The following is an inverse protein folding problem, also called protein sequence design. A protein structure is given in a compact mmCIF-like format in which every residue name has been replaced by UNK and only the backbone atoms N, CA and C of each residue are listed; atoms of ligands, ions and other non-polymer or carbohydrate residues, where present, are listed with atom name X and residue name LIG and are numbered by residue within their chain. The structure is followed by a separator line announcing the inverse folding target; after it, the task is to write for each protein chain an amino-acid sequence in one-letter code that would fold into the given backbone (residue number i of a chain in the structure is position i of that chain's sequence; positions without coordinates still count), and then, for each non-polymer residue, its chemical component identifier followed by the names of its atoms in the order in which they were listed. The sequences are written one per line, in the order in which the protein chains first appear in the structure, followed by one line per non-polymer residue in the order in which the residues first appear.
data_IF_083368958466
#
_entry.id   IF_083368958466
#
_cell.length_a   1.000
_cell.length_b   1.000
_cell.length_c   1.000
_cell.angle_alpha   90.00
_cell.angle_beta   90.00
_cell.angle_gamma   90.00
#
_symmetry.space_group_name_H-M   'P 1'
#
loop_
_entity.id
_entity.type
_entity.pdbx_description
1 polymer ?
#
# COMPACT_ATOMS: atom_id res chain seq x y z
N UNK A 1 7.04 -7.18 -19.15
CA UNK A 1 8.28 -6.58 -18.66
C UNK A 1 8.34 -7.37 -16.71
N UNK A 2 9.23 -8.26 -16.51
CA UNK A 2 9.66 -8.62 -15.29
C UNK A 2 10.33 -7.45 -14.44
N UNK A 3 10.35 -8.01 -13.00
CA UNK A 3 10.11 -7.56 -11.85
C UNK A 3 11.82 -7.02 -11.71
N UNK A 4 12.57 -7.34 -12.31
CA UNK A 4 14.53 -6.90 -12.56
C UNK A 4 13.93 -5.96 -13.33
N UNK A 5 13.73 -5.58 -14.41
CA UNK A 5 13.65 -4.88 -15.47
C UNK A 5 13.02 -3.62 -14.98
N UNK A 6 12.18 -3.52 -14.06
CA UNK A 6 11.21 -3.14 -13.68
C UNK A 6 11.96 -1.96 -12.38
N UNK A 7 13.06 -2.47 -11.62
CA UNK A 7 13.62 -2.23 -10.80
C UNK A 7 14.60 -1.10 -11.57
N UNK A 8 15.28 -1.73 -12.20
CA UNK A 8 16.37 -0.89 -13.06
C UNK A 8 15.69 0.28 -13.70
N UNK A 9 14.37 0.33 -13.95
CA UNK A 9 13.78 1.52 -14.80
C UNK A 9 13.57 2.28 -13.71
N UNK A 10 13.05 1.93 -12.39
CA UNK A 10 13.14 2.62 -11.36
C UNK A 10 13.58 3.56 -10.81
N UNK A 11 15.22 2.78 -10.72
CA UNK A 11 16.29 3.38 -10.17
C UNK A 11 16.92 4.23 -11.13
N UNK A 12 16.88 4.54 -12.65
CA UNK A 12 17.51 5.27 -13.26
C UNK A 12 16.33 5.82 -14.18
N UNK A 13 15.08 5.75 -14.18
CA UNK A 13 13.87 7.34 -14.29
C UNK A 13 12.93 7.54 -13.31
N UNK A 14 12.17 5.90 -12.85
CA UNK A 14 10.77 6.54 -12.25
C UNK A 14 11.10 7.28 -10.89
N UNK A 15 12.44 6.62 -10.06
CA UNK A 15 12.78 7.30 -8.59
C UNK A 15 13.06 8.84 -8.78
N UNK A 16 13.58 9.74 -9.89
CA UNK A 16 13.46 10.70 -9.55
C UNK A 16 12.35 11.42 -9.84
N UNK A 17 11.45 11.61 -10.84
CA UNK A 17 10.32 11.69 -11.11
C UNK A 17 9.36 11.68 -9.63
N UNK A 18 9.50 10.72 -9.27
CA UNK A 18 8.51 9.86 -8.09
C UNK A 18 8.54 11.14 -6.71
N UNK A 19 10.39 11.09 -7.03
CA UNK A 19 11.08 12.11 -6.15
C UNK A 19 10.74 13.54 -5.92
N UNK A 20 10.46 13.97 -7.16
CA UNK A 20 10.11 15.44 -7.35
C UNK A 20 8.12 15.68 -7.07
N UNK A 21 7.48 14.33 -8.04
CA UNK A 21 6.18 14.59 -7.53
C UNK A 21 5.85 14.62 -5.65
N UNK A 22 6.42 13.86 -5.01
CA UNK A 22 6.11 13.65 -3.94
C UNK A 22 6.42 14.18 -2.40
N UNK A 23 7.55 14.51 -3.12
CA UNK A 23 8.68 15.95 -2.59
C UNK A 23 9.21 14.85 -1.29
N UNK A 24 9.93 13.43 -1.89
CA UNK A 24 11.19 12.67 -1.45
C UNK A 24 12.33 13.48 -1.45
N UNK A 25 12.73 14.58 -1.35
CA UNK A 25 14.15 15.08 -1.59
C UNK A 25 14.74 15.32 -0.37
N UNK A 26 15.88 13.96 -0.15
CA UNK A 26 16.55 13.75 0.67
C UNK A 26 16.07 12.07 1.57
N UNK A 27 15.63 12.02 0.88
CA UNK A 27 15.55 10.32 1.38
C UNK A 27 15.98 9.04 0.73
N UNK A 28 16.46 8.71 1.38
CA UNK A 28 17.11 6.98 0.88
C UNK A 28 16.01 6.45 0.19
N UNK A 29 16.34 5.94 -0.90
CA UNK A 29 15.75 4.73 -1.75
C UNK A 29 16.05 3.63 -1.95
N UNK A 30 15.37 2.68 -1.40
CA UNK A 30 15.83 0.98 -1.45
C UNK A 30 14.81 0.01 -1.93
N UNK A 31 15.13 -0.79 -2.79
CA UNK A 31 13.94 -1.76 -2.90
C UNK A 31 14.16 -2.71 -2.39
N UNK A 32 12.88 -3.00 -2.41
CA UNK A 32 12.19 -3.98 -0.99
C UNK A 32 12.22 -5.30 -1.70
N UNK A 33 13.22 -6.24 -1.41
CA UNK A 33 13.22 -7.84 -1.84
C UNK A 33 11.68 -8.07 -2.32
N UNK A 34 11.20 -8.52 -4.23
CA UNK A 34 10.10 -9.17 -4.42
C UNK A 34 9.71 -10.94 -3.57
N UNK A 35 8.73 -10.69 -3.34
CA UNK A 35 8.24 -12.00 -3.28
C UNK A 35 7.65 -12.86 -4.27
N UNK A 36 7.99 -13.89 -4.24
CA UNK A 36 7.62 -14.80 -6.13
C UNK A 36 6.13 -14.66 -6.22
N UNK A 37 6.15 -13.75 -7.53
CA UNK A 37 4.79 -13.19 -7.85
C UNK A 37 4.28 -12.17 -7.56
N UNK A 38 5.23 -10.87 -7.32
CA UNK A 38 4.73 -9.82 -6.74
C UNK A 38 4.28 -8.97 -8.49
N UNK A 39 3.61 -8.59 -8.04
CA UNK A 39 2.88 -7.44 -9.18
C UNK A 39 3.52 -6.05 -8.88
N UNK A 40 4.17 -5.55 -7.93
CA UNK A 40 3.99 -4.44 -7.73
C UNK A 40 5.78 -4.57 -7.61
N UNK A 41 6.38 -3.43 -8.19
CA UNK A 41 7.91 -3.19 -7.34
C UNK A 41 8.10 -2.08 -6.17
N UNK A 42 8.31 -2.39 -4.72
CA UNK A 42 7.92 -1.56 -3.79
C UNK A 42 9.19 -1.09 -2.97
N UNK A 43 9.42 0.45 -3.10
CA UNK A 43 10.89 1.04 -2.24
C UNK A 43 10.75 1.40 -1.20
N UNK A 44 11.43 1.18 0.27
CA UNK A 44 11.40 1.65 1.52
C UNK A 44 11.84 3.13 1.10
N UNK A 45 11.31 4.48 1.70
CA UNK A 45 12.01 5.63 1.92
C UNK A 45 12.54 6.15 2.96
N UNK A 46 13.47 6.38 3.57
CA UNK A 46 13.95 6.89 5.11
C UNK A 46 14.69 7.85 4.95
N UNK A 47 14.32 8.79 5.82
CA UNK A 47 15.20 10.30 6.01
C UNK A 47 15.03 10.77 7.25
N UNK A 48 16.19 10.53 7.86
CA UNK A 48 17.09 10.92 9.75
C UNK A 48 15.78 12.05 9.81
N UNK A 49 15.53 11.84 10.83
CA UNK A 49 14.30 13.31 11.46
C UNK A 49 12.83 12.99 10.73
N UNK A 50 12.07 12.49 9.58
CA UNK A 50 11.24 11.73 9.20
C UNK A 50 10.49 10.72 9.24
N UNK A 51 9.15 10.67 8.53
CA UNK A 51 8.98 9.67 8.55
C UNK A 51 9.24 8.78 7.64
N UNK A 52 9.18 7.51 7.92
CA UNK A 52 9.23 6.63 6.57
C UNK A 52 8.38 6.44 5.69
N UNK A 53 8.86 6.08 4.62
CA UNK A 53 7.68 5.81 3.54
C UNK A 53 7.65 4.59 2.76
N UNK A 54 6.58 4.61 1.86
CA UNK A 54 6.69 3.53 0.81
C UNK A 54 6.13 3.81 -0.37
N UNK A 55 6.83 3.50 -1.39
CA UNK A 55 6.24 3.84 -3.11
C UNK A 55 6.17 2.35 -3.13
N UNK A 56 4.75 2.30 -3.76
CA UNK A 56 4.39 0.87 -4.89
C UNK A 56 4.41 1.44 -6.02
N UNK A 57 4.82 0.76 -6.77
CA UNK A 57 5.12 0.89 -8.36
C UNK A 57 4.24 -0.32 -8.91
N UNK A 58 3.22 -0.38 -9.50
CA UNK A 58 2.28 -0.69 -10.68
C UNK A 58 2.90 -1.35 -11.78
N UNK A 59 3.39 -1.91 -12.33
CA UNK A 59 3.49 -2.42 -13.83
C UNK A 59 3.03 -3.13 -14.98
N UNK A 60 2.12 -4.29 -14.48
CA UNK A 60 1.37 -5.08 -14.95
C UNK A 60 0.37 -4.09 -15.53
N UNK A 61 -0.27 -4.70 -17.21
CA UNK A 61 -1.62 -4.05 -17.75
C UNK A 61 -2.61 -5.00 -17.50
N UNK A 62 -2.59 -5.45 -16.64
CA UNK A 62 -3.59 -6.41 -15.45
C UNK A 62 -4.83 -6.00 -14.78
N UNK A 63 -4.56 -4.28 -14.51
CA UNK A 63 -5.83 -3.90 -13.67
C UNK A 63 -5.99 -2.23 -14.64
N UNK A 64 -6.76 -1.75 -14.68
CA UNK A 64 -6.92 -0.56 -15.03
C UNK A 64 -6.45 0.68 -13.92
N UNK A 65 -6.43 1.83 -14.05
CA UNK A 65 -6.27 3.27 -13.77
C UNK A 65 -6.98 3.03 -12.78
N UNK A 66 -8.51 2.73 -12.82
CA UNK A 66 -9.83 3.05 -11.89
C UNK A 66 -9.88 2.19 -11.37
N UNK A 67 -9.05 1.34 -11.45
CA UNK A 67 -9.26 -0.32 -10.18
C UNK A 67 -7.97 0.06 -9.43
N UNK A 68 -6.64 0.83 -9.69
CA UNK A 68 -5.76 0.88 -8.42
C UNK A 68 -6.45 2.31 -8.14
N UNK A 69 -7.07 3.35 -8.71
CA UNK A 69 -7.33 4.87 -7.82
C UNK A 69 -8.08 4.08 -7.25
N UNK A 70 -9.00 3.32 -7.43
CA UNK A 70 -10.55 2.76 -6.29
C UNK A 70 -10.06 2.49 -5.05
N UNK A 71 -8.83 1.23 -5.46
CA UNK A 71 -8.03 0.95 -4.11
C UNK A 71 -7.51 2.11 -2.88
N UNK A 72 -6.83 2.81 -3.64
CA UNK A 72 -6.41 3.79 -2.90
C UNK A 72 -7.11 4.35 -2.28
N UNK A 73 -8.29 4.93 -2.77
CA UNK A 73 -9.29 5.83 -2.07
C UNK A 73 -9.46 5.51 -0.97
N UNK A 74 -10.07 3.93 -1.25
CA UNK A 74 -10.56 3.02 -0.26
C UNK A 74 -9.50 2.83 1.23
N UNK A 75 -8.31 2.72 0.85
CA UNK A 75 -7.39 2.48 1.86
C UNK A 75 -7.38 3.75 2.54
N UNK A 76 -7.42 5.29 1.93
CA UNK A 76 -7.26 6.34 1.69
C UNK A 76 -9.01 6.77 3.02
N UNK A 77 -10.50 6.32 2.91
CA UNK A 77 -10.83 6.28 3.52
C UNK A 77 -11.11 5.34 4.71
N UNK A 78 -10.34 3.81 4.82
CA UNK A 78 -10.52 3.19 6.11
C UNK A 78 -9.23 4.16 6.95
N UNK A 79 -8.30 4.65 6.53
CA UNK A 79 -7.30 5.40 7.69
C UNK A 79 -7.97 7.14 7.97
N UNK A 80 -8.86 7.52 7.29
CA UNK A 80 -9.53 8.74 7.69
C UNK A 80 -10.67 8.37 8.49
N UNK A 81 -11.34 7.60 8.72
CA UNK A 81 -12.32 6.74 9.62
C UNK A 81 -11.75 5.94 10.92
N UNK A 82 -10.53 6.08 10.63
CA UNK A 82 -9.67 5.58 12.27
C UNK A 82 -9.32 3.60 11.85
N UNK A 83 -9.35 2.93 10.35
CA UNK A 83 -8.97 1.91 10.45
C UNK A 83 -7.59 2.12 10.48
N UNK A 84 -7.10 1.21 10.93
CA UNK A 84 -5.94 0.61 11.33
C UNK A 84 -4.89 -0.04 9.73
N UNK A 85 -5.13 0.94 9.04
CA UNK A 85 -4.04 0.65 7.64
C UNK A 85 -2.80 2.32 7.34
N UNK A 86 -2.19 2.03 6.49
CA UNK A 86 -1.72 2.88 6.29
C UNK A 86 -2.11 4.14 5.52
N UNK A 87 -1.61 5.31 5.56
CA UNK A 87 -1.50 6.74 5.56
C UNK A 87 -1.68 6.37 3.55
N UNK A 88 -2.71 6.94 3.24
CA UNK A 88 -2.01 7.11 1.53
C UNK A 88 -1.49 8.71 1.37
N UNK A 89 -0.33 8.89 0.72
CA UNK A 89 0.18 10.35 0.71
C UNK A 89 -0.13 10.73 -0.77
N UNK A 90 -0.40 12.24 -0.66
CA UNK A 90 -1.31 12.91 -2.16
C UNK A 90 0.07 13.34 -2.74
N UNK A 91 0.30 13.35 -4.18
CA UNK A 91 1.51 14.17 -4.30
C UNK A 91 1.38 15.60 -4.45
N UNK A 92 2.14 16.20 -5.06
CA UNK A 92 2.40 17.77 -4.90
C UNK A 92 1.49 18.78 -6.11
N UNK A 93 0.86 17.89 -6.89
CA UNK A 93 -0.74 17.39 -8.04
C UNK A 93 -1.52 17.34 -7.08
N UNK A 94 -1.33 16.56 -5.48
CA UNK A 94 -3.31 16.38 -5.44
C UNK A 94 -3.55 15.38 -5.65
N UNK A 95 -2.55 14.37 -6.51
CA UNK A 95 -3.33 13.11 -6.61
C UNK A 95 -3.04 11.45 -5.81
N UNK A 96 -3.56 10.78 -5.59
CA UNK A 96 -3.57 9.56 -4.88
C UNK A 96 -2.51 8.17 -5.68
N UNK A 97 -2.97 8.42 -6.95
CA UNK A 97 -2.30 7.85 -7.84
C UNK A 97 -1.62 8.15 -8.86
N UNK A 98 -0.59 8.48 -9.09
CA UNK A 98 0.32 8.79 -10.46
C UNK A 98 0.69 8.36 -11.37
N UNK A 99 0.49 8.95 -12.72
CA UNK A 99 0.85 7.67 -13.92
C UNK A 99 2.09 8.39 -14.58
N UNK A 100 3.10 7.68 -14.67
CA UNK A 100 4.31 8.06 -15.80
C UNK A 100 4.66 6.57 -16.75
N UNK A 101 4.87 7.21 -18.12
CA UNK A 101 4.88 6.66 -19.10
C UNK A 101 6.63 6.69 -19.62
N UNK A 102 6.75 5.66 -19.70
CA UNK A 102 8.85 5.48 -20.52
C UNK A 102 8.46 4.20 -20.78
N UNK A 103 9.32 4.26 -22.08
CA UNK A 103 9.09 3.37 -23.43
C UNK A 103 8.05 2.66 -24.06
N UNK A 104 7.34 3.38 -23.93
CA UNK A 104 5.48 3.06 -23.78
C UNK A 104 5.09 1.96 -23.22
N UNK A 105 5.40 1.84 -22.17
CA UNK A 105 4.73 1.27 -20.47
C UNK A 105 4.50 2.21 -19.78
N UNK A 106 3.59 2.18 -19.58
CA UNK A 106 2.45 2.95 -17.97
C UNK A 106 3.10 1.93 -16.84
N UNK A 107 2.87 2.93 -16.06
CA UNK A 107 3.56 2.95 -14.36
C UNK A 107 2.95 3.57 -13.51
N UNK A 108 1.99 2.73 -12.39
CA UNK A 108 1.49 3.59 -11.85
C UNK A 108 1.98 3.77 -10.30
N UNK A 109 1.70 4.78 -10.02
CA UNK A 109 2.62 5.44 -8.35
C UNK A 109 1.79 5.79 -7.48
N UNK A 110 1.93 5.13 -6.45
CA UNK A 110 1.47 5.56 -5.27
C UNK A 110 2.40 5.67 -4.23
N UNK A 111 2.39 6.34 -3.02
CA UNK A 111 2.87 6.41 -1.79
C UNK A 111 2.15 6.06 -0.74
N UNK A 112 2.50 5.53 0.07
CA UNK A 112 1.88 5.21 1.66
C UNK A 112 3.19 5.96 2.98
N UNK A 113 2.67 6.20 3.73
CA UNK A 113 3.49 6.52 4.87
C UNK A 113 3.75 4.98 5.32
N UNK A 114 4.61 4.76 6.06
CA UNK A 114 5.30 3.35 5.93
C UNK A 114 4.31 2.83 7.85
N UNK A 115 3.97 1.66 7.95
CA UNK A 115 3.18 1.11 9.00
C UNK A 115 4.44 1.03 9.85
N UNK A 116 3.96 1.21 11.38
CA UNK A 116 5.16 1.02 12.31
C UNK A 116 5.09 0.04 12.93
N UNK A 117 5.77 -0.70 13.57
CA UNK A 117 6.09 -2.06 14.20
C UNK A 117 7.42 -3.31 13.28
N UNK A 118 7.39 -4.09 13.26
CA UNK A 118 7.98 -5.40 12.95
C UNK A 118 6.78 -6.06 12.68
N UNK A 119 7.60 -7.18 11.64
CA UNK A 119 6.85 -8.16 11.00
C UNK A 119 6.81 -9.60 12.18
N UNK A 120 5.99 -9.60 12.51
CA UNK A 120 5.76 -11.51 13.02
C UNK A 120 6.83 -12.19 13.03
N UNK A 121 7.18 -12.35 11.45
CA UNK A 121 8.69 -13.34 11.21
C UNK A 121 9.64 -12.93 11.80
N UNK A 122 10.14 -11.56 11.67
CA UNK A 122 10.99 -10.91 12.17
C UNK A 122 11.19 -10.78 13.73
N UNK A 123 10.07 -11.12 14.37
CA UNK A 123 10.32 -10.96 16.05
C UNK A 123 10.16 -12.70 16.24
N UNK A 124 10.29 -13.96 15.50
CA UNK A 124 10.63 -15.05 15.50
C UNK A 124 8.79 -15.49 16.39
N UNK A 125 7.91 -15.22 15.53
CA UNK A 125 6.50 -15.06 15.28
C UNK A 125 6.17 -14.93 17.09
N UNK A 126 6.78 -14.63 17.65
CA UNK A 126 6.00 -13.94 19.29
C UNK A 126 5.87 -12.31 19.09
N UNK A 127 4.61 -11.97 19.30
CA UNK A 127 3.58 -10.55 19.32
C UNK A 127 4.53 -9.50 20.12
N UNK A 128 4.61 -10.09 21.24
CA UNK A 128 5.17 -9.54 22.54
C UNK A 128 5.93 -10.13 23.37
N UNK A 129 7.05 -9.85 23.91
CA UNK A 129 7.32 -10.61 25.08
C UNK A 129 6.26 -10.43 26.15
N UNK A 130 6.04 -11.80 26.57
CA UNK A 130 5.19 -12.55 27.81
C UNK A 130 3.66 -12.49 27.27
N UNK A 131 3.05 -12.17 26.37
CA UNK A 131 2.08 -12.47 25.64
C UNK A 131 1.64 -13.68 24.96
N UNK A 132 0.93 -14.16 25.13
CA UNK A 132 0.16 -15.41 24.27
C UNK A 132 -0.17 -14.86 23.18
N UNK A 133 0.19 -15.86 22.27
CA UNK A 133 -0.24 -16.01 20.65
C UNK A 133 -1.91 -15.64 20.54
N UNK A 134 -2.68 -16.38 20.88
CA UNK A 134 -3.83 -16.13 21.16
C UNK A 134 -4.51 -14.17 21.39
N UNK A 135 -3.56 -13.84 22.06
CA UNK A 135 -3.78 -12.22 22.15
C UNK A 135 -3.19 -11.61 20.88
N UNK A 136 -2.59 -11.99 19.88
CA UNK A 136 -2.47 -11.69 18.97
C UNK A 136 -3.41 -11.80 17.79
N UNK A 137 -3.79 -13.08 17.55
CA UNK A 137 -5.08 -13.17 16.69
C UNK A 137 -6.81 -12.72 17.12
N UNK A 138 -6.91 -12.21 18.72
CA UNK A 138 -7.78 -11.73 18.97
C UNK A 138 -7.98 -9.96 18.71
N UNK A 139 -6.11 -9.69 18.56
CA UNK A 139 -5.81 -8.24 18.33
C UNK A 139 -6.17 -8.22 16.54
N UNK A 140 -5.92 -9.16 15.99
CA UNK A 140 -5.96 -8.84 14.43
C UNK A 140 -7.95 -8.86 14.19
N UNK A 141 -8.34 -9.70 14.61
CA UNK A 141 -9.88 -10.00 15.08
C UNK A 141 -10.61 -8.88 14.99
N UNK A 142 -10.11 -8.06 16.29
CA UNK A 142 -10.56 -7.00 16.34
C UNK A 142 -10.23 -5.55 15.13
N UNK A 143 -9.04 -5.71 14.44
CA UNK A 143 -8.74 -4.52 13.72
C UNK A 143 -9.67 -5.21 12.21
N UNK A 144 -9.74 -6.37 11.57
CA UNK A 144 -10.54 -6.77 11.14
C UNK A 144 -11.88 -6.51 10.76
N UNK A 145 -12.46 -6.61 11.99
CA UNK A 145 -13.80 -6.45 12.29
C UNK A 145 -14.22 -5.01 12.17
N UNK A 146 -13.07 -3.80 12.78
CA UNK A 146 -13.27 -2.68 12.38
C UNK A 146 -13.37 -2.06 10.74
N UNK A 147 -12.31 -2.67 10.32
CA UNK A 147 -12.34 -2.50 8.76
C UNK A 147 -13.78 -2.99 8.19
N UNK A 148 -14.28 -4.01 8.82
CA UNK A 148 -15.38 -4.55 7.94
C UNK A 148 -16.46 -3.70 8.55
N UNK A 149 -16.50 -3.47 9.22
CA UNK A 149 -17.74 -2.15 9.62
C UNK A 149 -17.20 -0.79 9.04
N UNK A 150 -16.26 -0.33 8.69
CA UNK A 150 -16.00 0.75 8.07
C UNK A 150 -16.48 0.46 6.51
N UNK A 151 -16.28 -0.85 5.96
CA UNK A 151 -16.32 -0.96 4.45
C UNK A 151 -17.84 -1.44 4.41
N UNK A 152 -18.92 -1.07 5.24
CA UNK A 152 -20.20 -1.11 5.17
C UNK A 152 -21.00 -0.17 4.16
N UNK A 153 -19.73 1.48 5.25
CA UNK A 153 -20.19 2.86 5.21
C UNK A 153 -19.56 3.35 4.09
N UNK A 154 -18.93 2.63 3.12
CA UNK A 154 -17.93 3.18 1.79
C UNK A 154 -18.85 3.21 0.92
N UNK A 155 -19.06 4.21 0.37
CA UNK A 155 -19.84 4.52 -1.36
C UNK A 155 -18.28 4.60 -1.77
N UNK A 156 -18.02 3.44 -2.76
CA UNK A 156 -16.72 4.31 -4.01
C UNK A 156 -17.00 5.10 -5.22
N UNK A 157 -16.20 6.04 -5.23
CA UNK A 157 -16.05 6.65 -6.55
C UNK A 157 -15.70 6.28 -7.92
N UNK A 158 -14.58 5.19 -7.53
CA UNK A 158 -13.75 4.68 -8.11
C UNK A 158 -14.10 2.81 -8.37
N UNK A 159 -15.12 2.08 -9.47
CA UNK A 159 -14.74 0.79 -9.35
C UNK A 159 -13.82 -0.04 -9.84
N UNK A 160 -13.53 -0.59 -8.21
CA UNK A 160 -12.09 -1.20 -8.52
C UNK A 160 -12.15 -2.22 -7.46
N UNK A 161 -12.22 -1.87 -6.38
CA UNK A 161 -12.76 -3.28 -5.55
C UNK A 161 -13.60 -3.84 -4.79
N UNK A 162 -14.96 -3.06 -4.88
CA UNK A 162 -16.29 -3.28 -4.59
C UNK A 162 -16.44 -4.86 -4.90
N UNK A 163 -16.08 -5.35 -6.09
CA UNK A 163 -16.33 -6.85 -5.87
C UNK A 163 -16.23 -8.06 -5.15
N UNK A 164 -15.41 -7.85 -4.41
CA UNK A 164 -14.59 -8.35 -3.05
C UNK A 164 -15.16 -8.48 -1.93
N UNK A 165 -15.88 -7.19 -1.44
CA UNK A 165 -16.46 -6.87 0.06
C UNK A 165 -17.81 -7.59 -0.60
N UNK A 166 -18.79 -7.25 -1.80
CA UNK A 166 -19.83 -7.46 -2.02
C UNK A 166 -20.32 -8.77 -2.23
N UNK A 167 -19.49 -9.92 -1.91
CA UNK A 167 -19.21 -11.61 -2.24
C UNK A 167 -18.75 -11.97 -1.47
N UNK A 168 -18.34 -11.59 -0.12
CA UNK A 168 -18.52 -12.13 1.29
C UNK A 168 -19.71 -12.46 1.61
N UNK A 169 -19.85 -13.89 1.92
CA UNK A 169 -21.01 -14.27 2.80
C UNK A 169 -21.05 -13.51 3.87
N UNK A 170 -22.39 -13.08 4.51
CA UNK A 170 -23.12 -12.78 5.59
C UNK A 170 -22.53 -13.94 6.63
N UNK A 171 -21.54 -13.84 7.30
CA UNK A 171 -20.95 -14.55 8.37
C UNK A 171 -22.28 -13.69 9.65
N UNK A 172 -22.80 -14.30 9.62
CA UNK A 172 -23.83 -14.22 11.13
C UNK A 172 -22.88 -15.15 12.48
N UNK A 173 -21.82 -14.26 13.12
CA UNK A 173 -21.10 -14.80 14.06
C UNK A 173 -22.64 -14.84 15.47
N UNK A 174 -22.85 -16.12 15.37
CA UNK A 174 -24.19 -16.52 16.60
C UNK A 174 -23.36 -16.02 18.09
#
# INVERSE_FOLDING_TARGET
MNYNEVVKIGDAYLLPLVSELYGLEGYETRPVKAHAGGRNVVYNCEREGAGAKIIRIAFLNDRSREELLGEVEYIQYLFEHGGSVSDVVSSRKGNLLEEITHNNHTFFVCLFEKARGKKLVENKYRYREGAPITEYYYNCGKVLGKLHQLSKEYTPVHRGIVFLINTMPNISIN
#
